data_IF_241765014507
#
_entry.id   IF_241765014507
#
_cell.length_a   1.000
_cell.length_b   1.000
_cell.length_c   1.000
_cell.angle_alpha   90.00
_cell.angle_beta   90.00
_cell.angle_gamma   90.00
#
_symmetry.space_group_name_H-M   'P 1'
#
loop_
_entity.id
_entity.type
_entity.pdbx_description
1 polymer ?
#
# COMPACT_ATOMS: atom_id res chain seq x y z
N UNK A 1 -42.28 37.86 -12.94
CA UNK A 1 -40.92 37.70 -13.23
C UNK A 1 -40.44 36.76 -12.02
N UNK A 2 -40.55 35.18 -12.54
CA UNK A 2 -40.29 34.10 -11.54
C UNK A 2 -39.22 33.84 -11.41
N UNK A 3 -38.11 34.23 -10.65
CA UNK A 3 -36.75 34.34 -10.26
C UNK A 3 -36.98 32.55 -9.95
N UNK A 4 -36.04 32.52 -11.05
CA UNK A 4 -35.63 30.43 -11.38
C UNK A 4 -34.49 30.32 -10.27
N UNK A 5 -35.22 29.62 -9.49
CA UNK A 5 -34.40 28.60 -7.87
C UNK A 5 -32.86 27.84 -8.91
N UNK A 6 -32.40 28.04 -9.22
CA UNK A 6 -31.16 26.96 -9.84
C UNK A 6 -30.69 26.39 -8.45
N UNK A 7 -31.28 25.17 -8.16
CA UNK A 7 -30.58 24.54 -7.46
C UNK A 7 -28.99 23.73 -8.19
N UNK A 8 -27.92 24.06 -7.32
CA UNK A 8 -26.79 23.68 -6.95
C UNK A 8 -27.00 22.11 -7.84
N UNK A 9 -26.10 21.73 -8.54
CA UNK A 9 -25.69 20.78 -8.86
C UNK A 9 -25.51 19.76 -8.11
N UNK A 10 -25.67 18.77 -7.44
CA UNK A 10 -25.50 17.34 -6.17
C UNK A 10 -24.37 16.98 -6.88
N UNK A 11 -23.42 17.49 -6.01
CA UNK A 11 -21.96 16.80 -6.46
C UNK A 11 -22.22 15.56 -6.44
N UNK A 12 -21.81 14.43 -7.45
CA UNK A 12 -22.05 13.28 -7.02
C UNK A 12 -20.66 12.74 -5.98
N UNK A 13 -21.07 11.86 -4.45
CA UNK A 13 -20.71 11.35 -3.45
C UNK A 13 -19.55 11.15 -3.89
N UNK A 14 -18.15 11.78 -3.57
CA UNK A 14 -17.10 10.88 -3.85
C UNK A 14 -16.55 9.69 -3.22
N UNK A 15 -15.96 8.82 -3.27
CA UNK A 15 -15.32 7.38 -2.75
C UNK A 15 -14.95 7.99 -1.45
N UNK A 16 -15.13 7.40 -0.79
CA UNK A 16 -14.30 7.55 0.69
C UNK A 16 -12.99 6.57 1.24
N UNK A 17 -11.59 6.95 1.22
CA UNK A 17 -10.83 5.99 1.60
C UNK A 17 -10.50 6.24 3.07
N UNK A 18 -10.14 5.20 3.87
CA UNK A 18 -9.92 5.16 4.91
C UNK A 18 -8.92 4.79 4.84
N UNK A 19 -7.55 5.64 4.96
CA UNK A 19 -5.87 5.25 4.48
C UNK A 19 -4.97 5.81 5.95
N UNK A 20 -3.97 5.05 5.93
CA UNK A 20 -2.89 5.57 6.97
C UNK A 20 -1.78 5.50 5.89
N UNK A 21 -1.16 6.93 5.86
CA UNK A 21 -0.26 7.02 4.96
C UNK A 21 1.11 5.63 4.80
N UNK A 22 1.57 5.22 6.30
CA UNK A 22 2.38 4.66 6.45
C UNK A 22 1.82 3.03 6.10
N UNK A 23 1.31 2.43 6.24
CA UNK A 23 0.53 1.32 6.42
C UNK A 23 1.28 1.25 4.66
N UNK A 24 1.90 -0.03 4.37
CA UNK A 24 2.14 -0.28 3.16
C UNK A 24 1.07 -1.47 1.95
N UNK A 25 0.03 -1.39 2.71
CA UNK A 25 -0.97 -1.68 2.29
C UNK A 25 -1.93 -0.74 1.78
N UNK A 26 -2.27 0.31 2.44
CA UNK A 26 -2.36 1.51 2.07
C UNK A 26 -1.96 2.37 0.90
N UNK A 27 -0.94 2.09 0.82
CA UNK A 27 -0.42 2.96 0.05
C UNK A 27 -0.46 2.36 -1.77
N UNK A 28 -0.84 0.63 -1.51
CA UNK A 28 -1.34 0.20 -2.66
C UNK A 28 -2.62 1.00 -3.24
N UNK A 29 -3.49 1.25 -2.51
CA UNK A 29 -4.89 1.63 -2.84
C UNK A 29 -4.59 3.00 -3.36
N UNK A 30 -3.86 3.68 -2.70
CA UNK A 30 -3.51 5.24 -3.00
C UNK A 30 -2.98 5.25 -4.26
N UNK A 31 -1.97 4.35 -5.13
CA UNK A 31 -1.23 4.35 -5.98
C UNK A 31 -2.29 4.15 -7.02
N UNK A 32 -3.09 3.33 -6.53
CA UNK A 32 -4.48 2.36 -7.71
C UNK A 32 -5.04 3.66 -8.09
N UNK A 33 -5.60 4.20 -7.10
CA UNK A 33 -6.65 5.14 -7.43
C UNK A 33 -6.08 6.76 -8.00
N UNK A 34 -4.58 6.77 -7.45
CA UNK A 34 -4.13 7.84 -8.13
C UNK A 34 -4.08 7.45 -9.78
N UNK A 35 -3.40 6.70 -10.34
CA UNK A 35 -3.42 6.40 -11.53
C UNK A 35 -4.59 5.85 -12.63
N UNK A 36 -5.52 5.85 -11.67
CA UNK A 36 -7.06 5.49 -12.44
C UNK A 36 -7.71 6.86 -12.30
N UNK A 37 -6.64 8.12 -12.26
CA UNK A 37 -7.34 8.91 -12.33
C UNK A 37 -8.58 10.02 -11.37
N UNK A 38 -8.99 9.10 -10.39
CA UNK A 38 -10.11 8.75 -9.16
C UNK A 38 -9.69 9.83 -7.93
N UNK A 39 -10.49 11.00 -8.23
CA UNK A 39 -10.59 11.76 -6.82
C UNK A 39 -11.39 10.56 -5.52
N UNK A 40 -11.06 10.97 -4.42
CA UNK A 40 -11.93 10.57 -2.28
C UNK A 40 -11.83 11.70 -2.20
N UNK A 41 -12.71 11.21 -1.20
CA UNK A 41 -12.20 11.95 0.05
C UNK A 41 -11.29 11.26 1.25
N UNK A 42 -10.53 11.43 1.13
CA UNK A 42 -9.67 10.95 1.97
C UNK A 42 -9.58 10.97 3.93
N UNK A 43 -9.77 9.92 4.62
CA UNK A 43 -10.03 10.08 6.10
C UNK A 43 -8.48 9.39 6.55
N UNK A 44 -8.01 10.19 6.88
CA UNK A 44 -6.31 9.96 7.27
C UNK A 44 -6.36 9.02 8.77
N UNK A 45 -6.34 7.90 8.76
CA UNK A 45 -6.85 6.94 9.98
C UNK A 45 -5.64 7.05 10.87
N UNK A 46 -5.43 7.58 12.83
CA UNK A 46 -4.52 6.77 13.59
C UNK A 46 -4.81 5.48 13.77
N UNK A 47 -3.70 4.38 14.21
CA UNK A 47 -4.16 3.11 13.99
C UNK A 47 -4.39 2.79 15.57
N UNK A 48 -4.36 3.79 17.13
CA UNK A 48 -3.98 3.91 18.00
C UNK A 48 -5.35 4.38 18.56
N UNK A 49 -6.22 4.45 17.80
CA UNK A 49 -7.55 5.94 17.64
C UNK A 49 -8.09 5.43 16.39
N UNK A 50 -8.66 4.82 16.13
CA UNK A 50 -9.79 4.36 15.37
C UNK A 50 -10.90 5.31 15.15
N UNK A 51 -11.24 5.86 14.25
CA UNK A 51 -12.20 6.59 13.78
C UNK A 51 -13.74 5.76 14.24
N UNK A 52 -14.76 5.34 15.10
CA UNK A 52 -16.00 4.76 14.92
C UNK A 52 -16.62 4.10 13.73
N UNK A 53 -16.22 5.67 12.33
CA UNK A 53 -17.23 5.40 11.33
C UNK A 53 -16.34 4.40 10.06
N UNK A 54 -15.18 3.97 11.00
CA UNK A 54 -13.84 2.88 10.05
C UNK A 54 -14.59 1.62 10.46
N UNK A 55 -15.18 1.53 12.15
CA UNK A 55 -15.34 0.02 12.77
C UNK A 55 -16.77 -0.27 11.79
N UNK A 56 -17.40 0.72 11.64
CA UNK A 56 -19.43 0.59 11.30
C UNK A 56 -18.83 0.06 9.42
N UNK A 57 -17.59 0.87 9.02
CA UNK A 57 -17.96 -0.16 7.54
C UNK A 57 -16.97 -1.10 7.73
N UNK A 58 -16.14 -1.41 8.31
CA UNK A 58 -15.39 -2.36 8.30
C UNK A 58 -15.03 -3.14 9.98
N UNK A 59 -15.70 -4.22 9.85
CA UNK A 59 -15.47 -5.02 11.43
C UNK A 59 -13.94 -5.73 11.54
N UNK A 60 -13.35 -5.75 10.65
CA UNK A 60 -11.51 -5.57 10.83
C UNK A 60 -10.98 -4.35 10.77
N UNK A 61 -11.50 -3.38 10.81
CA UNK A 61 -11.35 -2.23 11.47
C UNK A 61 -9.66 -1.65 10.77
N UNK A 62 -9.34 -2.42 9.70
CA UNK A 62 -8.30 -1.79 9.25
C UNK A 62 -7.88 -1.45 7.75
N UNK A 63 -6.83 -0.62 7.55
CA UNK A 63 -7.18 0.14 5.81
C UNK A 63 -5.61 -0.29 5.35
N UNK A 64 -5.92 -0.30 3.59
CA UNK A 64 -7.20 0.72 3.43
C UNK A 64 -8.61 -0.40 3.69
N UNK A 65 -9.61 1.15 3.36
CA UNK A 65 -11.23 0.47 2.90
C UNK A 65 -11.74 1.82 2.25
N UNK A 66 -12.09 1.28 1.30
CA UNK A 66 -12.93 2.05 0.23
C UNK A 66 -14.26 2.26 0.49
N UNK A 67 -14.75 2.98 0.43
CA UNK A 67 -16.48 3.04 0.30
C UNK A 67 -17.16 3.98 -0.80
N UNK A 68 -17.89 3.28 -1.41
CA UNK A 68 -18.16 3.77 -3.06
C UNK A 68 -19.23 4.90 -2.71
N UNK A 69 -19.21 5.53 -3.59
CA UNK A 69 -20.82 6.39 -3.46
C UNK A 69 -22.19 6.23 -3.61
N UNK A 70 -22.06 4.61 -3.91
CA UNK A 70 -23.41 3.79 -3.97
C UNK A 70 -23.28 3.33 -2.21
N UNK A 71 -22.65 3.45 -1.42
CA UNK A 71 -22.25 2.68 0.07
C UNK A 71 -21.15 1.16 -0.36
N UNK A 72 -21.23 0.80 -1.06
CA UNK A 72 -20.35 -0.49 -1.44
C UNK A 72 -18.96 -0.30 -0.76
N UNK A 73 -18.68 -1.32 0.31
CA UNK A 73 -17.40 -1.41 0.73
C UNK A 73 -16.84 -2.26 0.28
N UNK A 74 -15.74 -2.07 -0.18
CA UNK A 74 -14.29 -2.43 -1.03
C UNK A 74 -13.08 -2.47 0.32
N UNK A 75 -12.92 -3.57 0.75
CA UNK A 75 -12.00 -3.93 2.17
C UNK A 75 -11.01 -4.86 1.18
N UNK A 76 -9.62 -5.17 1.81
CA UNK A 76 -8.31 -6.07 0.93
C UNK A 76 -7.54 -4.50 0.25
N UNK A 77 -6.37 -4.40 0.19
CA UNK A 77 -5.85 -3.10 -0.73
C UNK A 77 -5.40 -4.16 -2.03
N UNK A 78 -5.67 -5.08 -2.79
CA UNK A 78 -5.56 -5.75 -3.37
C UNK A 78 -7.02 -5.72 -4.71
N UNK A 79 -7.83 -5.97 -3.84
CA UNK A 79 -9.17 -5.55 -4.21
C UNK A 79 -9.38 -4.15 -4.76
N UNK A 80 -9.33 -2.99 -3.89
CA UNK A 80 -9.55 -1.70 -4.29
C UNK A 80 -8.39 -1.21 -5.47
N UNK A 81 -7.22 -2.27 -5.06
CA UNK A 81 -6.26 -1.80 -6.73
C UNK A 81 -7.08 -2.40 -7.58
N UNK A 82 -7.46 -3.31 -7.83
CA UNK A 82 -8.38 -4.25 -8.97
C UNK A 82 -9.08 -2.89 -9.37
N UNK A 83 -10.06 -2.98 -8.38
CA UNK A 83 -11.51 -1.81 -8.63
C UNK A 83 -10.86 -0.48 -9.36
N UNK A 84 -10.09 -0.16 -8.78
CA UNK A 84 -9.52 1.47 -9.12
C UNK A 84 -9.38 1.62 -10.82
N UNK A 85 -8.12 0.42 -10.61
CA UNK A 85 -7.32 -0.21 -12.60
C UNK A 85 -8.64 -0.70 -13.47
N UNK A 86 -9.40 -1.28 -12.54
CA UNK A 86 -10.78 -1.71 -14.03
C UNK A 86 -11.34 -0.51 -13.82
N UNK A 87 -11.48 0.89 -13.32
CA UNK A 87 -12.07 2.11 -14.33
C UNK A 87 -11.34 2.53 -15.21
N UNK A 88 -10.03 2.67 -14.32
CA UNK A 88 -8.96 3.22 -15.66
C UNK A 88 -7.63 2.50 -15.42
N UNK A 89 -7.05 2.13 -16.73
CA UNK A 89 -5.51 1.54 -16.22
C UNK A 89 -5.08 2.19 -17.28
N UNK A 90 -4.73 3.78 -17.28
CA UNK A 90 -3.41 4.52 -18.16
C UNK A 90 -1.93 3.73 -18.58
N UNK A 91 -1.67 3.07 -16.88
CA UNK A 91 -0.38 2.13 -17.16
C UNK A 91 -0.23 0.81 -17.51
N UNK A 92 -1.15 0.24 -17.78
CA UNK A 92 -1.68 -1.48 -18.33
C UNK A 92 -1.37 -2.17 -16.85
N UNK A 93 -1.45 -1.58 -15.70
CA UNK A 93 -1.34 -2.54 -14.83
C UNK A 93 -1.63 -4.01 -14.22
N UNK A 94 -2.85 -4.16 -14.69
CA UNK A 94 -3.45 -5.07 -14.71
C UNK A 94 -2.73 -6.48 -15.64
N UNK A 95 -1.93 -5.69 -16.43
CA UNK A 95 -1.31 -6.73 -17.44
C UNK A 95 -0.36 -8.00 -16.82
N UNK A 96 -1.37 -9.34 -17.50
CA UNK A 96 -1.20 -10.56 -16.68
C UNK A 96 -0.75 -10.41 -14.91
N UNK A 97 -1.55 -9.70 -14.32
CA UNK A 97 -2.37 -9.69 -12.66
C UNK A 97 -2.60 -11.22 -12.40
N UNK A 98 -3.52 -11.91 -13.36
CA UNK A 98 -3.82 -13.25 -13.16
C UNK A 98 -2.82 -14.30 -13.21
N UNK A 99 -1.89 -13.53 -13.53
CA UNK A 99 -0.26 -15.07 -14.09
C UNK A 99 -0.21 -15.40 -12.83
N UNK A 100 -0.48 -17.20 -12.44
CA UNK A 100 0.12 -17.72 -11.50
C UNK A 100 1.19 -17.45 -10.56
N UNK A 101 2.15 -16.87 -11.71
CA UNK A 101 3.30 -16.71 -11.03
C UNK A 101 3.55 -14.97 -10.59
N UNK A 102 2.15 -14.02 -10.63
CA UNK A 102 2.42 -12.93 -10.24
C UNK A 102 1.28 -13.06 -9.23
N UNK A 103 0.18 -14.10 -8.73
CA UNK A 103 -0.67 -14.18 -8.23
C UNK A 103 0.27 -14.85 -6.79
N UNK A 104 1.36 -15.81 -6.88
CA UNK A 104 2.61 -16.23 -5.87
C UNK A 104 3.48 -15.33 -4.96
N UNK A 105 3.88 -14.40 -6.28
CA UNK A 105 4.57 -13.64 -5.45
C UNK A 105 4.15 -12.80 -4.63
N UNK A 106 2.97 -12.23 -5.13
CA UNK A 106 1.82 -11.31 -4.11
C UNK A 106 1.68 -11.97 -2.81
N UNK A 107 1.29 -13.37 -3.05
CA UNK A 107 1.06 -14.34 -1.55
C UNK A 107 2.18 -14.65 -0.63
N UNK A 108 3.50 -14.78 -1.40
CA UNK A 108 4.69 -14.72 -0.90
C UNK A 108 5.32 -13.63 -0.40
N UNK A 109 4.96 -12.53 -0.82
CA UNK A 109 5.10 -10.94 0.14
C UNK A 109 4.01 -10.73 1.24
N UNK A 110 2.36 -11.03 0.95
CA UNK A 110 1.77 -11.28 2.02
C UNK A 110 1.50 -11.85 2.97
N UNK A 111 2.14 -13.16 3.19
CA UNK A 111 2.63 -14.35 3.54
C UNK A 111 3.99 -14.45 4.57
N UNK A 112 4.44 -14.84 4.08
CA UNK A 112 6.05 -15.43 4.58
C UNK A 112 6.99 -14.21 4.70
N UNK A 113 7.16 -13.26 3.43
CA UNK A 113 8.03 -12.11 3.34
C UNK A 113 7.28 -10.75 4.72
N UNK A 114 6.03 -10.54 4.68
CA UNK A 114 5.08 -9.98 5.99
C UNK A 114 5.39 -10.73 7.16
N UNK A 115 5.32 -12.08 7.59
CA UNK A 115 5.92 -12.15 8.66
C UNK A 115 7.28 -12.28 8.94
N UNK A 116 7.85 -12.08 8.63
CA UNK A 116 9.64 -11.77 9.00
C UNK A 116 9.70 -10.37 8.99
N UNK A 117 8.96 -9.70 8.30
CA UNK A 117 8.99 -8.23 8.46
C UNK A 117 8.84 -7.83 9.81
N UNK A 118 7.16 -8.00 9.66
CA UNK A 118 7.00 -7.58 11.38
C UNK A 118 7.51 -7.98 12.11
N UNK A 119 8.56 -9.18 12.40
CA UNK A 119 9.07 -9.46 13.68
C UNK A 119 10.43 -8.86 13.61
N UNK A 120 10.70 -8.39 12.40
CA UNK A 120 12.26 -8.14 12.31
C UNK A 120 11.92 -6.21 12.86
N UNK A 121 10.93 -5.75 12.73
CA UNK A 121 10.63 -4.31 12.82
C UNK A 121 10.35 -4.01 14.14
N UNK A 122 9.52 -5.08 14.89
CA UNK A 122 9.08 -5.16 16.11
C UNK A 122 9.36 -6.34 16.92
N UNK A 123 9.82 -6.56 17.00
CA UNK A 123 10.59 -8.04 17.97
C UNK A 123 9.85 -7.94 19.62
N UNK A 124 9.47 -6.56 20.06
CA UNK A 124 8.62 -6.31 21.29
C UNK A 124 7.13 -6.42 20.86
N UNK A 125 6.58 -6.83 19.89
CA UNK A 125 5.01 -7.23 19.84
C UNK A 125 5.09 -9.37 19.87
N UNK A 126 6.42 -9.63 20.09
CA UNK A 126 6.47 -10.52 19.64
C UNK A 126 7.12 -11.93 20.92
N UNK A 127 6.55 -11.45 22.37
CA UNK A 127 7.45 -11.50 23.46
C UNK A 127 7.63 -13.26 23.92
N UNK A 128 6.70 -13.81 23.57
CA UNK A 128 6.74 -15.41 23.28
C UNK A 128 7.25 -15.85 22.25
N UNK A 129 7.99 -15.52 21.25
CA UNK A 129 8.89 -15.91 19.83
C UNK A 129 10.17 -15.14 20.19
N UNK A 130 10.84 -14.57 21.49
CA UNK A 130 11.96 -14.18 21.56
C UNK A 130 12.76 -14.91 22.54
N UNK A 131 12.19 -16.20 23.24
CA UNK A 131 13.06 -16.87 24.04
C UNK A 131 14.11 -15.75 25.10
N UNK A 132 13.58 -14.44 25.19
CA UNK A 132 14.02 -13.22 26.38
C UNK A 132 15.43 -12.62 25.19
N UNK A 133 15.63 -13.09 24.16
CA UNK A 133 16.65 -12.00 23.01
C UNK A 133 15.51 -11.73 22.17
N UNK A 134 15.20 -10.43 22.29
CA UNK A 134 14.59 -9.44 20.60
C UNK A 134 15.27 -9.77 19.63
N UNK A 135 17.09 -9.36 20.23
CA UNK A 135 17.89 -9.29 19.30
C UNK A 135 18.45 -10.27 18.49
N UNK A 136 18.49 -11.51 18.92
CA UNK A 136 18.17 -12.66 18.57
C UNK A 136 16.75 -13.30 17.29
N UNK A 137 15.63 -12.50 17.88
CA UNK A 137 14.12 -12.94 16.71
C UNK A 137 14.64 -11.83 16.03
N UNK A 138 14.92 -10.90 15.83
CA UNK A 138 15.10 -9.43 15.21
C UNK A 138 16.31 -10.14 13.88
N UNK A 139 17.29 -10.74 14.30
CA UNK A 139 18.30 -10.60 13.48
C UNK A 139 17.78 -11.82 12.47
N UNK A 140 17.19 -13.12 13.39
CA UNK A 140 16.79 -14.03 12.92
C UNK A 140 16.26 -14.03 11.30
N UNK A 141 14.76 -12.87 11.71
CA UNK A 141 13.44 -12.70 10.72
C UNK A 141 14.35 -11.65 9.54
N UNK A 142 15.51 -10.40 10.46
CA UNK A 142 15.87 -10.16 8.78
C UNK A 142 16.01 -11.06 8.38
N UNK A 143 17.17 -11.96 8.67
CA UNK A 143 18.23 -12.93 7.66
C UNK A 143 17.13 -13.43 7.01
N UNK A 144 16.03 -14.44 7.75
CA UNK A 144 14.95 -14.90 6.46
C UNK A 144 14.25 -13.97 5.73
N UNK A 145 13.71 -12.61 6.07
CA UNK A 145 13.27 -11.78 5.13
C UNK A 145 14.24 -11.36 3.98
N UNK A 146 15.81 -11.64 3.99
CA UNK A 146 16.45 -11.53 3.05
C UNK A 146 16.87 -12.03 2.11
N UNK A 147 16.50 -13.75 2.74
CA UNK A 147 16.36 -14.69 1.65
C UNK A 147 15.02 -14.86 0.46
N UNK A 148 13.57 -13.92 0.66
CA UNK A 148 13.07 -13.63 -0.44
C UNK A 148 13.50 -12.55 -0.85
N UNK A 149 14.20 -11.49 -0.19
CA UNK A 149 14.89 -10.27 -1.21
C UNK A 149 15.97 -10.41 -2.14
N UNK A 150 16.74 -11.68 -2.20
CA UNK A 150 17.67 -12.19 -2.88
C UNK A 150 16.68 -12.98 -3.93
N UNK A 151 15.53 -13.64 -3.71
CA UNK A 151 14.81 -14.02 -4.87
C UNK A 151 13.88 -13.05 -6.26
N UNK A 152 13.95 -12.20 -5.12
CA UNK A 152 13.39 -10.91 -5.76
C UNK A 152 14.40 -10.35 -6.36
N UNK A 153 15.42 -10.12 -6.09
CA UNK A 153 16.72 -9.53 -6.94
C UNK A 153 17.19 -10.30 -8.05
N UNK A 154 17.42 -11.03 -8.09
CA UNK A 154 17.54 -12.49 -9.07
C UNK A 154 16.40 -12.35 -10.19
N UNK A 155 15.02 -11.67 -9.87
CA UNK A 155 14.39 -12.36 -10.52
C UNK A 155 14.26 -10.48 -11.86
N UNK A 156 15.02 -9.95 -10.47
CA UNK A 156 15.08 -8.55 -11.58
C UNK A 156 16.11 -8.60 -12.41
N UNK A 157 17.21 -9.30 -12.45
CA UNK A 157 18.03 -9.92 -13.09
C UNK A 157 17.95 -9.86 -14.84
N UNK A 158 18.11 -8.43 -15.27
CA UNK A 158 18.23 -8.63 -17.01
C UNK A 158 16.57 -7.79 -16.54
N UNK A 159 16.04 -7.54 -16.19
CA UNK A 159 13.93 -6.84 -15.96
C UNK A 159 14.38 -5.71 -15.54
N UNK A 160 13.05 -4.50 -15.55
CA UNK A 160 13.26 -3.48 -14.79
C UNK A 160 12.19 -3.19 -13.65
N UNK A 161 11.38 -4.32 -13.76
CA UNK A 161 10.13 -4.58 -13.19
C UNK A 161 9.84 -5.95 -13.10
N UNK A 162 9.19 -6.37 -11.96
CA UNK A 162 9.32 -7.53 -11.37
C UNK A 162 8.43 -8.37 -12.45
N UNK A 163 7.43 -7.76 -13.17
CA UNK A 163 6.64 -8.95 -14.31
C UNK A 163 6.83 -8.37 -15.81
N UNK A 164 8.09 -7.46 -15.54
CA UNK A 164 8.31 -7.41 -17.27
C UNK A 164 9.28 -5.79 -17.55
N UNK A 165 8.85 -5.16 -18.34
CA UNK A 165 9.77 -3.98 -18.81
C UNK A 165 9.03 -2.55 -17.72
N UNK A 166 7.81 -2.70 -18.20
CA UNK A 166 6.56 -1.76 -17.25
C UNK A 166 6.51 -2.09 -15.94
N UNK A 167 6.64 -0.80 -15.01
CA UNK A 167 5.27 -1.38 -13.68
C UNK A 167 4.05 -1.73 -14.06
N UNK A 168 3.46 -2.66 -13.08
CA UNK A 168 2.63 -3.38 -13.01
C UNK A 168 1.83 -3.54 -11.74
N UNK A 169 0.75 -4.37 -11.43
CA UNK A 169 0.06 -4.57 -9.92
C UNK A 169 1.25 -4.93 -9.27
N UNK A 170 2.02 -6.22 -9.81
CA UNK A 170 2.93 -6.61 -8.79
C UNK A 170 4.00 -5.89 -8.35
N UNK A 171 4.49 -4.97 -8.52
CA UNK A 171 5.69 -3.91 -8.21
C UNK A 171 5.25 -2.87 -7.37
N UNK A 172 3.72 -2.58 -7.29
CA UNK A 172 3.30 -1.64 -6.22
C UNK A 172 2.48 -2.08 -4.81
N UNK A 173 2.00 -3.88 -5.75
CA UNK A 173 2.07 -4.48 -4.39
C UNK A 173 2.82 -4.69 -3.49
N UNK A 174 4.43 -4.92 -4.28
CA UNK A 174 5.22 -5.49 -3.08
C UNK A 174 6.24 -4.41 -2.46
N UNK A 175 6.96 -3.20 -3.20
CA UNK A 175 7.90 -2.26 -3.36
C UNK A 175 7.27 -1.82 -1.65
N UNK A 176 5.89 -1.48 -1.35
CA UNK A 176 5.76 -0.79 -0.22
C UNK A 176 6.35 -1.66 1.15
N UNK A 177 6.66 -2.75 0.83
CA UNK A 177 6.50 -4.09 2.08
C UNK A 177 8.29 -3.75 2.08
N UNK A 178 9.14 -3.87 0.63
CA UNK A 178 10.48 -3.86 0.74
C UNK A 178 11.07 -2.59 1.09
N UNK A 179 10.23 -1.41 0.85
CA UNK A 179 10.62 -0.06 1.32
C UNK A 179 10.02 -0.18 2.80
N UNK A 180 9.86 -0.57 3.63
CA UNK A 180 9.93 -0.58 5.50
C UNK A 180 10.55 -2.02 6.17
N UNK A 181 11.02 -2.94 4.96
CA UNK A 181 12.15 -3.72 5.47
C UNK A 181 13.75 -3.23 5.08
N UNK A 182 13.51 -1.95 4.16
CA UNK A 182 14.73 -1.45 4.13
C UNK A 182 14.96 -0.23 5.15
N UNK A 183 13.66 0.27 5.37
CA UNK A 183 14.07 1.56 6.20
C UNK A 183 14.51 0.97 7.78
N UNK A 184 14.10 -0.41 8.04
CA UNK A 184 14.14 -0.66 9.48
C UNK A 184 15.45 -0.51 9.59
N UNK A 185 16.52 -1.04 9.00
CA UNK A 185 17.80 -0.27 8.87
C UNK A 185 18.49 -0.25 7.64
N UNK A 186 18.87 0.63 7.13
CA UNK A 186 18.69 1.43 5.97
C UNK A 186 20.64 1.48 5.63
N UNK A 187 21.65 1.78 6.37
CA UNK A 187 22.52 1.33 6.04
C UNK A 187 22.86 -0.31 5.84
N UNK A 188 22.62 -0.96 6.56
CA UNK A 188 22.53 -2.14 7.16
C UNK A 188 22.04 -2.85 4.90
N UNK A 189 20.99 -2.30 4.76
CA UNK A 189 19.95 -3.41 3.82
C UNK A 189 21.24 -2.62 2.23
N UNK A 190 21.30 -1.06 2.52
CA UNK A 190 21.80 -0.79 1.44
C UNK A 190 23.77 -1.48 1.43
N UNK A 191 23.84 -2.37 2.24
CA UNK A 191 25.48 -2.50 2.16
C UNK A 191 25.32 -4.11 1.71
N UNK A 192 24.06 -4.39 1.04
CA UNK A 192 23.84 -6.20 0.66
C UNK A 192 23.57 -5.63 -0.54
N UNK A 193 23.98 -7.56 -1.20
CA UNK A 193 24.37 -7.17 -2.49
C UNK A 193 23.28 -7.58 -3.13
N UNK A 194 22.57 -6.52 -3.38
CA UNK A 194 21.08 -6.81 -3.72
C UNK A 194 20.52 -5.70 -4.97
N UNK A 195 21.79 -5.60 -5.66
CA UNK A 195 21.59 -4.24 -7.15
C UNK A 195 20.52 -4.21 -7.81
N UNK A 196 19.93 -5.41 -8.21
CA UNK A 196 18.77 -5.62 -9.23
C UNK A 196 17.50 -4.68 -7.96
N UNK A 197 17.16 -5.23 -6.99
CA UNK A 197 16.11 -4.84 -5.83
C UNK A 197 16.40 -3.81 -5.74
N UNK A 198 17.73 -2.69 -5.00
CA UNK A 198 18.18 -1.50 -4.54
C UNK A 198 17.20 -0.68 -5.54
N UNK A 199 18.19 -0.75 -6.79
CA UNK A 199 17.75 0.52 -7.73
C UNK A 199 16.07 0.08 -8.43
N UNK A 200 15.35 -1.51 -8.18
CA UNK A 200 14.25 -0.75 -8.41
C UNK A 200 13.29 -0.09 -7.50
N UNK A 201 13.80 -0.51 -6.30
CA UNK A 201 13.30 -0.16 -4.77
C UNK A 201 13.36 1.60 -5.15
N UNK A 202 14.64 2.22 -5.39
CA UNK A 202 15.02 3.41 -5.83
C UNK A 202 13.92 3.91 -6.42
N UNK A 203 13.96 3.22 -7.69
CA UNK A 203 13.10 4.04 -8.73
C UNK A 203 11.81 4.08 -8.16
N UNK A 204 11.13 3.37 -7.70
CA UNK A 204 9.44 3.54 -7.21
C UNK A 204 9.38 4.64 -6.07
N UNK A 205 10.52 4.60 -5.08
CA UNK A 205 10.79 5.61 -4.02
C UNK A 205 10.94 6.91 -4.83
N UNK A 206 11.51 7.25 -5.73
CA UNK A 206 12.08 8.58 -6.31
C UNK A 206 10.43 9.18 -7.48
N UNK A 207 9.89 8.14 -8.03
CA UNK A 207 8.93 8.45 -9.16
C UNK A 207 7.94 9.36 -8.61
N UNK A 208 7.82 10.00 -9.16
CA UNK A 208 6.51 11.35 -8.83
C UNK A 208 5.22 10.80 -8.51
N UNK A 209 4.56 9.28 -8.91
CA UNK A 209 3.09 8.89 -8.86
C UNK A 209 3.51 8.78 -6.79
N UNK A 210 4.87 7.56 -6.47
CA UNK A 210 4.97 8.00 -5.21
C UNK A 210 5.04 8.99 -4.58
N UNK A 211 5.54 9.82 -5.17
CA UNK A 211 5.35 11.56 -4.07
C UNK A 211 4.15 11.94 -3.89
N UNK A 212 3.51 11.84 -4.88
CA UNK A 212 2.04 12.47 -5.18
C UNK A 212 1.09 11.74 -3.78
N UNK A 213 1.50 10.61 -3.73
CA UNK A 213 0.56 9.90 -2.39
C UNK A 213 1.06 10.25 -1.34
N UNK A 214 2.27 10.00 -1.23
CA UNK A 214 2.88 10.56 0.25
C UNK A 214 2.72 11.82 0.85
N UNK A 215 1.85 12.70 0.66
CA UNK A 215 1.77 13.97 1.46
C UNK A 215 1.06 13.55 3.02
N UNK A 216 1.49 14.15 3.72
CA UNK A 216 1.03 14.15 5.47
C UNK A 216 -0.37 15.00 5.94
N UNK A 217 -0.93 14.23 6.23
CA UNK A 217 -2.29 14.57 6.77
C UNK A 217 -2.75 14.72 8.15
N UNK A 218 -3.21 15.15 8.46
CA UNK A 218 -4.04 15.48 10.14
C UNK A 218 -4.60 14.15 10.23
N UNK A 219 -4.98 13.12 11.29
CA UNK A 219 -6.19 12.33 11.64
C UNK A 219 -7.26 12.62 11.71
N UNK A 220 -8.73 12.11 10.36
CA UNK A 220 -9.45 12.74 10.55
C UNK A 220 -10.54 12.45 11.43
N UNK A 221 -11.14 13.24 12.20
CA UNK A 221 -12.45 13.39 12.63
C UNK A 221 -13.77 13.62 12.35
N UNK A 222 -15.17 12.75 12.99
CA UNK A 222 -15.61 14.00 12.59
C UNK A 222 -16.48 14.98 12.69
N UNK A 223 -17.13 15.87 11.30
CA UNK A 223 -17.01 17.13 11.15
C UNK A 223 -15.64 17.91 10.40
N UNK A 224 -14.95 17.62 10.04
CA UNK A 224 -14.05 17.85 9.43
C UNK A 224 -13.92 18.15 8.03
N UNK A 225 -13.54 19.20 7.55
CA UNK A 225 -13.36 19.34 6.10
C UNK A 225 -13.51 18.32 5.54
N UNK A 226 -13.59 17.92 4.41
CA UNK A 226 -13.47 16.97 3.41
C UNK A 226 -11.91 17.13 2.71
N UNK A 227 -10.84 16.23 2.70
CA UNK A 227 -9.77 16.45 1.89
C UNK A 227 -9.99 15.58 0.96
N UNK A 228 -9.76 16.51 0.06
CA UNK A 228 -9.55 15.77 -1.72
C UNK A 228 -8.33 15.17 -2.20
N UNK A 229 -8.25 14.05 -2.37
CA UNK A 229 -6.76 13.16 -2.95
C UNK A 229 -7.53 12.11 -3.95
N UNK A 230 -6.42 13.03 -5.19
CA UNK A 230 -6.56 12.60 -6.36
C UNK A 230 -5.73 13.17 -7.05
N UNK A 231 -5.56 12.99 -8.64
CA UNK A 231 -4.29 13.96 -9.74
C UNK A 231 -4.92 15.61 -10.04
#
# INVERSE_FOLDING_TARGET
MSARSRARPRMAALPILYSFRRCPYAMRARMALWVAGITVELREVKLADKPPELIEVSPKATVPVLVLADGTVIDESIAVMRWALSQSDPEGWLAGDDALSVLALIERNDGPFKHHLDRYKYPTRYPEETDGDEDALRLHHRSQGLAILEELDARLTGQNQLWGSTRTLADIAIFPFVRQFANTDRAWFDAQGLPHLQRWLEGHIASDLFLSVMPKFAPWKAGDEPILFGP
#
